data_IF_375598805781
#
_entry.id   IF_375598805781
#
_cell.length_a   1.000
_cell.length_b   1.000
_cell.length_c   1.000
_cell.angle_alpha   90.00
_cell.angle_beta   90.00
_cell.angle_gamma   90.00
#
_symmetry.space_group_name_H-M   'P 1'
#
loop_
_entity.id
_entity.type
_entity.pdbx_description
1 polymer ?
#
# COMPACT_ATOMS: atom_id res chain seq x y z
N UNK A 1 25.38 -10.64 26.50
CA UNK A 1 25.75 -9.75 25.33
C UNK A 1 25.47 -10.52 24.49
N UNK A 2 24.30 -10.79 24.15
CA UNK A 2 24.11 -11.21 22.25
C UNK A 2 22.50 -10.58 21.93
N UNK A 3 21.71 -9.93 22.62
CA UNK A 3 21.13 -8.99 21.71
C UNK A 3 20.99 -8.19 20.86
N UNK A 4 22.38 -7.09 20.95
CA UNK A 4 23.10 -6.49 19.71
C UNK A 4 23.25 -6.67 18.61
N UNK A 5 23.77 -8.27 18.46
CA UNK A 5 23.78 -9.12 17.33
C UNK A 5 22.87 -9.11 15.86
N UNK A 6 22.13 -9.29 16.89
CA UNK A 6 20.27 -9.67 16.34
C UNK A 6 19.91 -8.50 15.43
N UNK A 7 19.90 -7.86 15.97
CA UNK A 7 19.24 -6.15 16.00
C UNK A 7 20.14 -5.59 14.93
N UNK A 8 21.29 -5.78 14.35
CA UNK A 8 21.86 -5.50 13.49
C UNK A 8 21.58 -5.96 11.81
N UNK A 9 20.13 -6.99 12.09
CA UNK A 9 20.18 -7.73 10.80
C UNK A 9 18.37 -7.46 10.68
N UNK A 10 18.55 -5.99 11.02
CA UNK A 10 16.94 -5.30 10.36
C UNK A 10 17.56 -4.33 8.87
N UNK A 11 16.79 -5.19 7.71
CA UNK A 11 17.57 -4.58 6.55
C UNK A 11 17.01 -2.81 6.37
N UNK A 12 16.34 -2.50 7.68
CA UNK A 12 15.63 -1.05 7.46
C UNK A 12 16.56 -0.27 7.95
N UNK A 13 17.41 -0.62 9.10
CA UNK A 13 18.39 0.00 9.83
C UNK A 13 19.42 0.37 9.25
N UNK A 14 19.83 -0.46 7.95
CA UNK A 14 21.01 -0.11 7.68
C UNK A 14 20.74 0.85 6.55
N UNK A 15 19.75 0.88 6.08
CA UNK A 15 19.12 1.92 5.03
C UNK A 15 18.64 3.22 5.65
N UNK A 16 18.18 3.06 6.57
CA UNK A 16 18.45 4.51 7.65
C UNK A 16 19.67 5.16 8.01
N UNK A 17 20.57 4.19 8.15
CA UNK A 17 21.90 4.36 8.56
C UNK A 17 22.59 5.12 7.54
N UNK A 18 22.51 4.38 6.30
CA UNK A 18 23.05 5.00 4.48
C UNK A 18 22.63 6.42 4.04
N UNK A 19 21.20 6.71 4.65
CA UNK A 19 20.64 8.11 4.36
C UNK A 19 20.88 8.48 5.15
N UNK A 20 21.56 8.79 6.51
CA UNK A 20 22.03 9.34 7.43
C UNK A 20 23.51 9.65 7.09
N UNK A 21 24.28 8.94 6.92
CA UNK A 21 25.44 9.17 6.09
C UNK A 21 25.24 10.03 4.84
N UNK A 22 24.59 9.91 3.60
CA UNK A 22 24.67 10.69 2.50
C UNK A 22 24.43 12.26 2.86
N UNK A 23 24.12 12.89 3.81
CA UNK A 23 24.11 13.92 4.13
C UNK A 23 24.46 14.66 4.79
N UNK A 24 25.79 13.87 5.16
CA UNK A 24 27.27 14.65 6.14
C UNK A 24 28.33 15.07 4.77
N UNK A 25 28.20 14.53 3.84
CA UNK A 25 29.55 14.95 2.85
C UNK A 25 29.07 16.09 1.53
N UNK A 26 27.70 17.17 1.73
CA UNK A 26 27.24 17.94 1.45
C UNK A 26 27.93 19.01 2.00
N UNK A 27 28.33 19.56 2.98
CA UNK A 27 28.27 20.66 3.45
C UNK A 27 29.95 20.38 4.41
N UNK A 28 30.77 21.07 3.77
CA UNK A 28 32.34 20.29 4.71
C UNK A 28 32.30 21.19 5.55
N UNK A 29 32.03 20.71 6.71
CA UNK A 29 32.43 20.87 7.77
C UNK A 29 34.44 20.22 8.53
N UNK A 30 34.98 21.15 9.00
CA UNK A 30 36.32 20.16 9.74
C UNK A 30 36.18 19.69 10.74
N UNK A 31 36.97 18.71 10.67
CA UNK A 31 36.84 17.20 11.80
C UNK A 31 37.67 17.59 13.25
N UNK A 32 36.81 17.91 14.00
CA UNK A 32 36.80 18.39 15.37
C UNK A 32 35.82 18.57 16.08
N UNK A 33 35.06 17.66 16.76
CA UNK A 33 33.70 18.22 17.27
C UNK A 33 31.95 17.80 17.31
N UNK A 34 32.32 16.00 16.82
CA UNK A 34 31.06 15.16 17.37
C UNK A 34 31.04 15.53 19.03
N UNK A 35 30.02 15.81 19.59
CA UNK A 35 28.64 14.74 19.35
C UNK A 35 27.31 15.70 19.65
N UNK A 36 26.40 15.21 18.98
CA UNK A 36 24.74 16.31 19.05
C UNK A 36 23.91 15.60 18.44
N UNK A 37 24.61 14.72 17.52
CA UNK A 37 22.97 13.82 16.50
C UNK A 37 22.47 12.30 17.39
N UNK A 38 23.03 12.27 18.46
CA UNK A 38 22.83 11.03 19.18
C UNK A 38 21.40 11.06 19.96
N UNK A 39 21.21 12.88 20.17
CA UNK A 39 20.15 13.21 21.35
C UNK A 39 18.34 13.10 20.54
N UNK A 40 18.27 13.51 19.05
CA UNK A 40 17.17 13.52 18.85
C UNK A 40 16.63 12.43 18.69
N UNK A 41 17.30 11.19 18.31
CA UNK A 41 16.51 9.75 18.22
C UNK A 41 16.69 9.38 19.30
N UNK A 42 17.36 9.55 20.75
CA UNK A 42 16.78 8.91 22.10
C UNK A 42 15.85 9.94 22.60
N UNK A 43 15.63 10.76 22.07
CA UNK A 43 14.45 11.69 22.43
C UNK A 43 13.13 11.12 21.96
N UNK A 44 13.11 10.93 20.83
CA UNK A 44 11.96 10.16 20.32
C UNK A 44 11.90 8.99 20.75
N UNK A 45 12.60 8.16 21.17
CA UNK A 45 12.17 6.73 22.01
C UNK A 45 12.08 7.01 23.56
N UNK A 46 12.34 7.98 24.06
CA UNK A 46 12.15 8.09 25.45
C UNK A 46 10.55 8.39 25.28
N UNK A 47 10.10 9.25 24.66
CA UNK A 47 8.72 10.03 24.48
C UNK A 47 7.53 8.50 24.49
N UNK A 48 8.06 7.78 23.47
CA UNK A 48 7.61 6.75 22.94
C UNK A 48 7.08 5.90 24.28
N UNK A 49 8.23 5.62 25.26
CA UNK A 49 8.56 4.85 26.72
C UNK A 49 7.64 5.35 27.85
N UNK A 50 7.61 6.43 27.97
CA UNK A 50 6.92 7.30 28.87
C UNK A 50 5.45 7.32 28.78
N UNK A 51 4.96 7.27 27.81
CA UNK A 51 3.29 7.16 27.30
C UNK A 51 2.63 5.64 27.55
N UNK A 52 3.75 4.48 27.09
CA UNK A 52 2.96 3.24 27.39
C UNK A 52 3.07 2.84 28.90
N UNK A 53 3.89 3.18 29.80
CA UNK A 53 3.89 2.92 31.04
C UNK A 53 2.40 3.13 31.84
N UNK A 54 1.57 4.17 31.76
CA UNK A 54 -0.12 4.32 32.08
C UNK A 54 -1.25 3.64 31.24
N UNK A 55 -1.33 2.86 31.50
CA UNK A 55 -2.43 1.77 30.75
C UNK A 55 -2.35 0.19 30.99
N UNK A 56 -2.50 -0.20 31.54
CA UNK A 56 -3.61 -1.31 31.90
C UNK A 56 -3.06 -2.62 31.52
N UNK A 57 -2.68 -3.74 32.55
CA UNK A 57 -2.83 -5.27 32.34
C UNK A 57 -3.62 -5.64 31.53
N UNK A 58 -3.40 -6.10 30.52
CA UNK A 58 -4.00 -7.05 30.08
C UNK A 58 -3.37 -8.57 29.69
N UNK A 59 -3.47 -9.44 30.04
CA UNK A 59 -2.85 -10.41 30.03
C UNK A 59 -2.32 -11.05 28.59
N UNK A 60 -1.23 -11.90 28.94
CA UNK A 60 -0.40 -12.42 27.50
C UNK A 60 -1.38 -13.51 26.90
N UNK A 61 -1.68 -13.89 25.61
CA UNK A 61 -2.28 -14.85 25.05
C UNK A 61 -1.27 -14.85 24.02
N UNK A 62 -0.77 -17.01 23.82
CA UNK A 62 0.59 -16.47 23.06
C UNK A 62 -0.47 -17.18 21.53
N UNK A 63 0.04 -15.91 20.27
CA UNK A 63 -0.35 -15.46 19.20
C UNK A 63 0.38 -16.46 18.47
N UNK A 64 0.13 -18.21 17.78
CA UNK A 64 0.55 -18.80 16.86
C UNK A 64 1.25 -17.73 15.72
N UNK A 65 2.55 -17.98 14.88
CA UNK A 65 2.32 -17.07 13.78
C UNK A 65 1.24 -17.15 12.77
N UNK A 66 0.66 -16.30 12.40
CA UNK A 66 -0.51 -16.08 11.25
C UNK A 66 0.59 -15.28 10.29
N UNK A 67 0.23 -16.26 9.26
CA UNK A 67 1.35 -15.44 8.41
C UNK A 67 1.45 -13.77 8.43
N UNK A 68 2.59 -13.60 7.84
CA UNK A 68 2.57 -12.01 7.58
C UNK A 68 1.94 -11.50 5.95
N UNK A 69 0.65 -11.54 5.99
CA UNK A 69 0.25 -10.86 4.70
C UNK A 69 -0.72 -10.15 5.40
N UNK A 70 -0.17 -8.78 5.01
CA UNK A 70 -0.36 -7.24 5.33
C UNK A 70 -2.38 -7.46 6.27
N UNK A 71 -2.58 -7.13 7.30
CA UNK A 71 -4.03 -7.21 7.51
C UNK A 71 -4.50 -6.08 6.85
N UNK A 72 -5.65 -6.02 6.31
CA UNK A 72 -6.30 -4.67 5.84
C UNK A 72 -7.12 -4.07 7.03
N UNK A 73 -6.84 -2.98 7.37
CA UNK A 73 -7.63 -1.67 8.46
C UNK A 73 -9.24 -2.37 7.85
N UNK A 74 -10.02 -2.55 9.38
CA UNK A 74 -11.36 -3.13 9.13
C UNK A 74 -12.21 -1.65 9.10
N UNK A 75 -13.08 -1.96 8.12
CA UNK A 75 -13.95 -0.71 7.80
C UNK A 75 -13.54 0.67 6.94
N UNK A 76 -12.32 -0.11 6.60
CA UNK A 76 -11.54 0.86 5.23
C UNK A 76 -11.78 0.78 3.97
N UNK A 77 -11.89 1.88 2.98
CA UNK A 77 -11.95 1.57 1.86
C UNK A 77 -11.29 0.91 0.97
N UNK A 78 -10.65 0.24 1.04
CA UNK A 78 -9.22 -0.79 0.58
C UNK A 78 -9.85 -2.06 0.81
N UNK A 79 -10.41 -2.17 2.38
CA UNK A 79 -11.66 -3.38 2.97
C UNK A 79 -12.60 -3.45 1.97
N UNK A 80 -13.29 -2.60 1.79
CA UNK A 80 -14.60 -2.65 0.97
C UNK A 80 -14.10 -3.09 -0.50
N UNK A 81 -13.72 -2.22 -1.42
CA UNK A 81 -13.18 -2.91 -2.42
C UNK A 81 -12.37 -4.27 -3.22
N UNK A 82 -11.49 -4.76 -1.63
CA UNK A 82 -11.10 -5.88 -1.70
C UNK A 82 -12.18 -6.42 -1.43
N UNK A 83 -13.15 -6.87 -0.59
CA UNK A 83 -14.60 -7.25 -0.39
C UNK A 83 -15.24 -8.01 -1.78
N UNK A 84 -15.84 -6.54 -2.42
CA UNK A 84 -16.44 -6.70 -3.89
C UNK A 84 -15.31 -7.67 -4.96
N UNK A 85 -14.21 -7.33 -5.04
CA UNK A 85 -13.27 -8.28 -6.00
C UNK A 85 -13.10 -10.22 -5.47
N UNK A 86 -13.21 -9.52 -4.09
CA UNK A 86 -13.33 -11.18 -3.51
C UNK A 86 -14.52 -11.68 -3.61
N UNK A 87 -15.69 -10.59 -3.75
CA UNK A 87 -17.07 -11.73 -3.88
C UNK A 87 -17.41 -12.14 -5.38
N UNK A 88 -16.67 -11.35 -6.00
CA UNK A 88 -16.70 -11.72 -7.87
C UNK A 88 -15.70 -12.75 -8.42
N UNK A 89 -14.56 -12.75 -7.39
CA UNK A 89 -13.89 -14.40 -7.56
C UNK A 89 -14.87 -15.27 -7.53
N UNK A 90 -15.34 -15.73 -6.30
CA UNK A 90 -16.31 -16.49 -5.55
C UNK A 90 -17.54 -16.85 -6.84
N UNK A 91 -18.35 -15.49 -7.45
CA UNK A 91 -19.42 -16.21 -8.08
C UNK A 91 -18.74 -16.75 -9.21
N UNK A 92 -17.45 -16.01 -9.50
CA UNK A 92 -17.06 -16.85 -11.37
C UNK A 92 -16.89 -18.08 -10.81
N UNK A 93 -15.85 -18.49 -9.83
CA UNK A 93 -15.53 -19.84 -9.20
C UNK A 93 -16.85 -21.15 -9.20
N UNK A 94 -18.02 -20.10 -8.52
CA UNK A 94 -19.27 -21.22 -8.46
C UNK A 94 -19.71 -21.19 -9.78
N UNK A 95 -19.89 -20.17 -10.72
CA UNK A 95 -20.13 -20.02 -12.05
C UNK A 95 -19.47 -21.34 -12.73
N UNK A 96 -18.39 -21.44 -12.62
CA UNK A 96 -17.74 -22.21 -13.54
C UNK A 96 -17.33 -23.76 -12.58
N UNK A 97 -17.65 -23.84 -11.34
CA UNK A 97 -17.83 -25.37 -10.99
C UNK A 97 -19.19 -25.65 -11.58
N UNK A 98 -20.48 -24.80 -11.93
CA UNK A 98 -21.55 -25.04 -12.23
C UNK A 98 -21.49 -25.80 -13.81
N UNK A 99 -20.66 -25.37 -14.34
CA UNK A 99 -20.42 -25.86 -15.79
C UNK A 99 -19.64 -26.68 -16.14
N UNK A 100 -18.74 -27.10 -15.48
CA UNK A 100 -18.01 -28.32 -15.63
C UNK A 100 -18.23 -29.29 -16.26
N UNK A 101 -17.91 -30.07 -17.29
CA UNK A 101 -18.14 -31.04 -18.45
C UNK A 101 -18.53 -30.45 -19.86
N UNK A 102 -19.08 -28.91 -20.46
CA UNK A 102 -18.95 -28.13 -21.17
C UNK A 102 -17.87 -27.70 -21.84
N UNK A 103 -17.67 -28.49 -23.20
CA UNK A 103 -16.28 -27.98 -24.02
C UNK A 103 -15.88 -26.55 -24.09
N UNK A 104 -16.61 -25.94 -24.13
CA UNK A 104 -17.23 -24.36 -24.47
C UNK A 104 -16.66 -23.81 -23.16
N UNK A 105 -17.22 -24.29 -21.99
CA UNK A 105 -17.26 -24.01 -20.70
C UNK A 105 -16.10 -23.99 -19.90
N UNK A 106 -15.67 -25.64 -20.20
CA UNK A 106 -14.10 -25.59 -19.47
C UNK A 106 -12.74 -24.67 -20.28
N UNK A 107 -12.99 -23.61 -21.29
CA UNK A 107 -12.47 -23.12 -21.07
C UNK A 107 -12.58 -21.30 -20.49
N UNK A 108 -13.85 -21.34 -19.85
CA UNK A 108 -14.02 -19.92 -18.64
C UNK A 108 -13.06 -20.46 -17.19
N UNK A 109 -13.52 -22.11 -17.19
CA UNK A 109 -13.09 -22.70 -15.89
C UNK A 109 -11.49 -22.71 -15.96
N UNK A 110 -10.75 -22.39 -17.38
CA UNK A 110 -9.34 -22.37 -17.41
C UNK A 110 -9.21 -20.68 -16.86
N UNK A 111 -9.86 -20.25 -16.64
CA UNK A 111 -9.61 -18.00 -16.37
C UNK A 111 -9.45 -18.60 -14.46
N UNK A 112 -9.89 -19.42 -13.61
CA UNK A 112 -10.28 -19.46 -12.57
C UNK A 112 -8.49 -19.04 -12.10
N UNK A 113 -7.62 -19.36 -12.34
CA UNK A 113 -6.27 -19.27 -11.59
C UNK A 113 -6.02 -18.09 -11.63
N UNK A 114 -6.09 -17.38 -12.82
CA UNK A 114 -5.94 -16.04 -13.23
C UNK A 114 -6.55 -14.86 -12.48
N UNK A 115 -7.95 -15.76 -12.26
CA UNK A 115 -8.85 -14.56 -11.45
C UNK A 115 -8.78 -14.65 -10.05
N UNK A 116 -8.23 -15.89 -9.12
CA UNK A 116 -7.56 -15.99 -8.41
C UNK A 116 -6.28 -15.46 -7.74
N UNK A 117 -5.17 -15.13 -8.82
CA UNK A 117 -3.80 -14.69 -9.02
C UNK A 117 -4.65 -12.97 -8.63
N UNK A 118 -5.57 -12.48 -9.38
CA UNK A 118 -5.76 -11.10 -9.77
C UNK A 118 -6.29 -10.42 -7.96
N UNK A 119 -6.99 -11.53 -7.74
CA UNK A 119 -7.09 -11.12 -6.13
C UNK A 119 -6.15 -10.89 -5.21
N UNK A 120 -5.37 -12.86 -5.68
CA UNK A 120 -4.19 -12.14 -4.43
C UNK A 120 -3.63 -11.01 -4.35
N UNK A 121 -3.23 -10.21 -5.81
CA UNK A 121 -2.31 -9.32 -6.22
C UNK A 121 -3.40 -7.72 -5.58
N UNK A 122 -4.68 -8.23 -5.65
CA UNK A 122 -5.42 -6.49 -5.57
C UNK A 122 -5.39 -6.90 -3.65
N UNK A 123 -5.29 -8.04 -2.90
CA UNK A 123 -5.24 -8.38 -1.72
C UNK A 123 -3.82 -7.86 -0.74
N UNK A 124 -2.95 -7.80 -1.94
CA UNK A 124 -1.28 -7.22 -1.49
C UNK A 124 -1.35 -5.66 -1.16
N UNK A 125 -2.04 -5.16 -2.36
CA UNK A 125 -2.10 -3.42 -2.78
C UNK A 125 -3.01 -2.67 -1.67
N UNK A 126 -4.13 -4.00 -1.44
CA UNK A 126 -5.08 -3.48 0.14
C UNK A 126 -4.10 -3.43 1.09
N UNK A 127 -3.39 -4.35 1.59
CA UNK A 127 -2.44 -4.02 2.49
C UNK A 127 -1.55 -3.05 2.80
N UNK A 128 -1.00 -2.82 1.28
CA UNK A 128 0.29 -1.73 1.30
C UNK A 128 -0.81 -0.67 1.76
N UNK A 129 -1.90 -0.45 0.96
CA UNK A 129 -2.79 0.96 1.18
C UNK A 129 -3.29 1.03 2.39
N UNK A 130 -3.30 -0.13 3.09
CA UNK A 130 -3.57 0.53 4.64
C UNK A 130 -2.78 0.68 5.47
N UNK A 131 -1.19 0.06 5.43
CA UNK A 131 -0.50 0.29 6.04
C UNK A 131 0.18 1.97 6.09
N UNK A 132 -0.07 2.08 4.40
CA UNK A 132 0.22 3.99 4.17
C UNK A 132 -0.46 5.06 5.04
N UNK A 133 -2.13 4.12 4.83
CA UNK A 133 -3.00 4.81 5.81
C UNK A 133 -3.15 5.20 7.21
N UNK A 134 -2.52 3.75 7.82
CA UNK A 134 -1.93 3.96 9.07
C UNK A 134 -0.87 4.72 9.38
N UNK A 135 0.06 4.85 8.52
CA UNK A 135 1.08 5.71 8.84
C UNK A 135 0.91 7.72 8.68
N UNK A 136 -0.01 7.26 7.37
CA UNK A 136 -0.93 8.92 7.48
C UNK A 136 -1.37 9.29 8.39
N UNK A 137 -2.66 8.79 9.24
CA UNK A 137 -3.33 9.12 10.22
C UNK A 137 -2.34 9.36 10.94
N UNK A 138 -1.16 9.96 11.58
CA UNK A 138 0.15 9.74 12.63
C UNK A 138 0.13 10.72 12.38
N UNK A 139 -0.15 11.74 10.86
CA UNK A 139 0.48 12.81 10.64
C UNK A 139 -0.85 14.06 10.81
N UNK A 140 -0.83 14.91 11.15
CA UNK A 140 -1.63 16.12 11.80
C UNK A 140 -1.07 17.18 10.54
N UNK A 141 -1.64 17.42 8.76
CA UNK A 141 -1.11 17.95 8.20
C UNK A 141 -1.98 19.11 8.74
N UNK A 142 -2.95 19.74 9.32
CA UNK A 142 -3.29 21.01 9.81
C UNK A 142 -2.21 21.97 10.77
N UNK A 143 -1.69 20.57 11.86
CA UNK A 143 -0.42 21.01 12.63
C UNK A 143 0.94 21.94 11.88
N UNK A 144 1.37 21.02 10.88
CA UNK A 144 2.43 21.37 10.01
C UNK A 144 2.11 22.23 9.31
N UNK A 145 0.99 22.73 8.76
CA UNK A 145 0.57 24.63 8.45
C UNK A 145 0.66 25.21 9.21
N UNK A 146 -0.06 25.40 10.01
CA UNK A 146 -0.27 26.24 11.49
C UNK A 146 1.13 26.19 12.10
N UNK A 147 1.91 25.16 11.88
CA UNK A 147 3.59 25.56 12.31
C UNK A 147 4.66 26.52 11.67
N UNK A 148 4.25 25.78 9.98
CA UNK A 148 4.90 26.55 8.94
C UNK A 148 4.67 27.95 9.29
N UNK A 149 3.40 28.63 9.30
CA UNK A 149 3.26 30.23 9.06
C UNK A 149 3.25 30.53 10.24
N UNK A 150 3.29 30.14 11.63
CA UNK A 150 3.95 30.71 12.81
C UNK A 150 5.28 30.89 12.91
N UNK A 151 6.35 29.76 12.32
CA UNK A 151 8.03 29.86 11.72
C UNK A 151 8.07 31.13 11.12
N UNK A 152 7.32 31.08 10.01
CA UNK A 152 7.46 32.05 9.12
C UNK A 152 6.82 33.15 9.44
N UNK A 153 6.08 33.67 10.33
CA UNK A 153 6.02 34.78 10.93
C UNK A 153 7.04 35.36 11.83
N UNK A 154 7.17 34.11 12.96
CA UNK A 154 8.65 34.35 13.28
C UNK A 154 9.91 35.07 13.06
N UNK A 155 10.34 34.18 11.50
CA UNK A 155 11.27 34.51 10.99
C UNK A 155 10.95 36.04 10.55
N UNK A 156 10.22 36.66 10.41
CA UNK A 156 9.60 37.96 9.60
C UNK A 156 10.21 39.31 11.00
N UNK A 157 10.26 38.69 12.13
CA UNK A 157 10.52 39.69 13.14
C UNK A 157 12.09 39.08 13.60
N UNK A 158 12.96 37.52 13.67
CA UNK A 158 13.88 37.59 13.79
C UNK A 158 15.06 37.99 13.65
N UNK A 159 16.10 37.93 15.19
CA UNK A 159 17.57 38.72 14.63
C UNK A 159 18.44 37.99 13.39
N UNK A 160 19.08 38.42 13.29
CA UNK A 160 19.92 37.31 12.26
C UNK A 160 20.66 36.14 12.96
N UNK A 161 20.99 35.91 14.21
CA UNK A 161 21.72 34.76 14.86
C UNK A 161 20.74 33.80 14.83
N UNK A 162 19.43 34.12 15.06
CA UNK A 162 18.10 32.82 15.10
C UNK A 162 17.65 32.78 13.82
N UNK A 163 17.55 33.36 12.51
CA UNK A 163 16.88 33.54 11.16
C UNK A 163 17.48 31.89 10.74
N UNK A 164 18.92 31.78 10.95
CA UNK A 164 19.13 30.45 10.25
C UNK A 164 18.44 29.16 10.79
N UNK A 165 18.32 28.99 12.34
CA UNK A 165 17.45 27.75 12.92
C UNK A 165 15.92 28.00 12.34
N UNK A 166 15.67 29.27 12.11
CA UNK A 166 14.29 28.93 12.00
C UNK A 166 14.10 28.86 10.29
N UNK A 167 14.76 29.23 9.71
CA UNK A 167 15.05 28.51 8.07
C UNK A 167 15.11 26.95 8.43
N UNK A 168 16.04 26.67 8.86
CA UNK A 168 16.17 24.77 9.11
C UNK A 168 15.04 24.37 9.22
N UNK A 169 14.14 25.01 10.22
CA UNK A 169 12.84 24.77 11.13
C UNK A 169 11.87 24.32 9.79
N UNK A 170 11.68 25.49 9.33
CA UNK A 170 10.70 25.86 7.92
C UNK A 170 11.16 24.45 7.34
N UNK A 171 12.22 24.56 6.82
CA UNK A 171 13.09 23.24 6.07
C UNK A 171 12.58 21.95 6.22
N UNK A 172 12.63 21.57 7.66
CA UNK A 172 11.91 20.40 8.07
C UNK A 172 10.61 19.93 7.90
N UNK A 173 9.84 21.03 8.08
CA UNK A 173 8.27 20.90 8.19
C UNK A 173 8.12 21.23 6.75
N UNK A 174 8.60 21.72 6.05
CA UNK A 174 8.43 21.17 3.67
C UNK A 174 8.95 20.20 3.58
N UNK A 175 9.58 19.24 4.36
CA UNK A 175 10.21 18.53 3.53
C UNK A 175 9.52 16.92 3.85
N UNK A 176 8.63 17.48 5.03
CA UNK A 176 7.84 16.46 6.28
C UNK A 176 6.12 16.40 5.35
N UNK A 177 5.55 17.59 4.98
CA UNK A 177 4.58 18.30 4.20
C UNK A 177 4.88 16.83 2.58
N UNK A 178 5.77 17.44 1.68
CA UNK A 178 6.33 16.72 0.63
C UNK A 178 6.46 15.23 0.92
N UNK A 179 6.60 14.17 1.91
CA UNK A 179 6.59 13.58 2.11
C UNK A 179 5.23 13.15 2.19
N UNK A 180 4.23 13.63 3.56
CA UNK A 180 2.71 13.29 3.43
C UNK A 180 1.98 13.57 1.70
N UNK A 181 2.48 14.37 1.56
CA UNK A 181 1.35 14.48 -0.20
C UNK A 181 2.22 13.58 -1.12
N UNK A 182 3.19 13.08 -0.85
CA UNK A 182 3.54 11.96 -1.79
C UNK A 182 2.76 10.66 -1.32
N UNK A 183 3.15 10.34 -0.12
CA UNK A 183 2.05 9.31 0.48
C UNK A 183 0.57 8.98 0.63
N UNK A 184 0.29 10.49 0.55
CA UNK A 184 -1.44 10.04 -0.09
C UNK A 184 -1.96 10.38 -1.07
N UNK A 185 -0.63 10.96 -2.08
CA UNK A 185 -1.39 10.77 -3.89
C UNK A 185 -0.86 9.28 -3.93
N UNK A 186 -0.16 8.92 -3.18
CA UNK A 186 0.43 7.33 -3.50
C UNK A 186 -0.94 6.03 -3.61
N UNK A 187 -1.34 6.41 -2.07
CA UNK A 187 -2.66 5.82 -1.26
C UNK A 187 -3.59 6.07 -2.51
N UNK A 188 -3.91 6.83 -2.98
CA UNK A 188 -4.99 7.45 -3.69
C UNK A 188 -4.57 6.52 -5.06
N UNK A 189 -4.23 6.47 -5.87
CA UNK A 189 -3.51 6.03 -6.82
C UNK A 189 -3.77 4.50 -6.97
N UNK A 190 -3.36 3.91 -5.42
CA UNK A 190 -3.70 2.02 -5.48
C UNK A 190 -5.10 1.88 -4.80
N UNK A 191 -5.46 2.79 -3.97
CA UNK A 191 -7.03 3.06 -4.09
C UNK A 191 -7.91 2.89 -5.38
N UNK A 192 -7.58 3.83 -6.16
CA UNK A 192 -8.35 3.95 -7.78
C UNK A 192 -8.20 2.84 -8.26
N UNK A 193 -6.96 1.75 -8.18
CA UNK A 193 -6.46 0.65 -8.71
C UNK A 193 -7.01 -0.04 -8.76
N UNK A 194 -7.45 -0.51 -6.57
CA UNK A 194 -8.49 -1.19 -6.32
C UNK A 194 -10.13 -1.65 -6.99
N UNK A 195 -10.36 -0.30 -6.91
CA UNK A 195 -11.53 -0.22 -6.93
C UNK A 195 -11.89 -0.39 -8.63
N UNK A 196 -10.92 -0.06 -9.46
CA UNK A 196 -11.22 -0.75 -10.97
C UNK A 196 -11.26 -1.84 -11.06
N UNK A 197 -10.05 -2.56 -10.50
CA UNK A 197 -9.94 -4.21 -10.74
C UNK A 197 -10.98 -4.58 -10.18
N UNK A 198 -11.97 -4.78 -8.83
CA UNK A 198 -12.71 -5.00 -8.52
C UNK A 198 -14.10 -4.55 -9.27
N UNK A 199 -14.06 -3.57 -10.51
CA UNK A 199 -15.49 -3.40 -11.50
C UNK A 199 -14.90 -4.31 -12.97
N UNK A 200 -13.07 -4.29 -12.89
CA UNK A 200 -13.18 -5.45 -14.32
C UNK A 200 -13.78 -6.71 -13.61
N UNK A 201 -13.13 -7.20 -12.40
CA UNK A 201 -13.74 -8.54 -12.20
C UNK A 201 -15.41 -9.09 -11.42
N UNK A 202 -16.25 -7.84 -11.55
CA UNK A 202 -17.29 -7.68 -11.58
C UNK A 202 -17.79 -8.13 -13.02
N UNK A 203 -17.31 -7.04 -13.96
CA UNK A 203 -17.55 -7.13 -15.43
C UNK A 203 -17.26 -8.54 -16.07
N UNK A 204 -16.18 -9.39 -15.67
CA UNK A 204 -15.89 -10.67 -16.14
C UNK A 204 -17.09 -11.95 -15.74
N UNK A 205 -17.52 -11.68 -14.45
CA UNK A 205 -18.90 -12.48 -13.98
C UNK A 205 -19.65 -12.08 -14.94
N UNK A 206 -20.26 -11.16 -14.95
CA UNK A 206 -21.59 -10.38 -16.04
C UNK A 206 -21.25 -11.24 -17.77
N UNK A 207 -20.52 -11.20 -17.92
CA UNK A 207 -19.86 -11.57 -19.11
C UNK A 207 -19.65 -13.25 -19.28
N UNK A 208 -18.94 -13.74 -18.10
CA UNK A 208 -18.81 -15.32 -18.45
C UNK A 208 -21.25 -15.62 -17.81
N UNK A 209 -21.29 -14.93 -17.15
CA UNK A 209 -22.89 -15.38 -16.69
C UNK A 209 -23.65 -14.98 -18.32
N UNK A 210 -23.46 -14.28 -18.97
CA UNK A 210 -23.96 -13.99 -20.49
C UNK A 210 -23.40 -15.17 -21.36
N UNK A 211 -22.33 -15.62 -21.45
CA UNK A 211 -22.23 -16.27 -22.38
C UNK A 211 -22.48 -17.89 -22.19
N UNK A 212 -22.62 -17.99 -20.72
CA UNK A 212 -23.70 -18.96 -20.37
C UNK A 212 -24.84 -18.85 -20.54
N UNK A 213 -25.60 -17.90 -20.64
CA UNK A 213 -26.95 -17.65 -21.19
C UNK A 213 -27.11 -18.34 -22.36
N UNK A 214 -26.46 -17.64 -23.43
CA UNK A 214 -26.46 -17.55 -24.80
C UNK A 214 -26.21 -19.03 -25.46
N UNK A 215 -25.10 -19.55 -24.68
CA UNK A 215 -24.50 -21.41 -24.99
C UNK A 215 -25.72 -22.13 -24.75
N UNK A 216 -26.59 -22.08 -23.71
CA UNK A 216 -27.67 -22.56 -22.79
C UNK A 216 -29.16 -22.75 -24.26
N UNK A 217 -28.69 -21.00 -24.43
CA UNK A 217 -30.14 -21.40 -25.59
C UNK A 217 -29.73 -21.47 -27.28
N UNK A 218 -28.75 -21.93 -27.64
CA UNK A 218 -27.72 -22.12 -28.49
C UNK A 218 -27.34 -23.28 -28.72
N UNK A 219 -28.27 -24.59 -29.23
CA UNK A 219 -27.77 -25.40 -29.12
C UNK A 219 -27.66 -25.95 -30.30
N UNK A 220 -26.68 -25.32 -31.12
CA UNK A 220 -26.17 -25.92 -32.20
C UNK A 220 -25.74 -24.96 -33.38
N UNK A 221 -25.81 -23.14 -33.66
CA UNK A 221 -25.64 -22.46 -34.47
C UNK A 221 -24.56 -21.39 -34.22
N UNK A 222 -23.76 -21.10 -32.73
CA UNK A 222 -23.38 -20.22 -32.58
C UNK A 222 -21.79 -19.94 -31.95
N UNK A 223 -21.37 -21.54 -32.14
CA UNK A 223 -19.98 -21.37 -31.39
C UNK A 223 -18.69 -20.80 -32.00
N UNK A 224 -18.87 -19.81 -32.91
CA UNK A 224 -18.09 -19.00 -33.37
C UNK A 224 -17.70 -18.19 -32.41
N UNK A 225 -19.09 -17.48 -32.20
CA UNK A 225 -19.41 -16.09 -30.96
C UNK A 225 -18.88 -16.38 -30.28
N UNK A 226 -19.58 -17.43 -29.19
CA UNK A 226 -19.13 -17.96 -28.09
C UNK A 226 -17.17 -17.93 -28.08
N UNK A 227 -16.59 -18.13 -28.95
CA UNK A 227 -14.62 -18.28 -28.99
C UNK A 227 -14.16 -17.00 -28.77
N UNK A 228 -15.21 -16.26 -29.88
CA UNK A 228 -14.48 -14.70 -29.79
C UNK A 228 -14.52 -13.93 -28.02
N UNK A 229 -15.99 -13.64 -27.60
CA UNK A 229 -16.18 -13.46 -26.44
C UNK A 229 -15.54 -13.87 -25.52
N UNK A 230 -14.77 -15.18 -25.80
CA UNK A 230 -13.62 -15.62 -24.90
C UNK A 230 -12.58 -15.24 -24.99
N UNK A 231 -12.07 -15.20 -26.50
CA UNK A 231 -10.77 -14.26 -26.59
C UNK A 231 -10.63 -12.89 -25.85
N UNK A 232 -11.79 -12.40 -26.14
CA UNK A 232 -11.59 -11.05 -25.83
C UNK A 232 -11.66 -10.41 -24.16
N UNK A 233 -11.96 -11.82 -23.46
CA UNK A 233 -12.42 -11.97 -21.79
C UNK A 233 -10.90 -12.41 -21.52
N UNK A 234 -10.15 -13.26 -22.47
CA UNK A 234 -9.00 -13.21 -21.90
C UNK A 234 -7.91 -12.11 -21.91
N UNK A 235 -8.06 -11.99 -23.08
CA UNK A 235 -7.29 -10.22 -23.06
C UNK A 235 -7.55 -9.11 -22.08
N UNK A 236 -8.91 -9.07 -21.82
CA UNK A 236 -8.86 -7.53 -20.94
C UNK A 236 -8.56 -8.22 -19.35
N UNK A 237 -8.51 -10.00 -19.54
CA UNK A 237 -7.78 -10.16 -17.83
C UNK A 237 -6.62 -10.07 -18.31
N UNK A 238 -5.78 -10.31 -18.88
CA UNK A 238 -4.08 -10.10 -19.80
C UNK A 238 -4.03 -9.09 -19.18
N UNK A 239 -4.57 -7.35 -19.77
CA UNK A 239 -4.37 -6.79 -19.60
C UNK A 239 -4.81 -6.16 -18.34
N UNK A 240 -5.60 -6.18 -17.56
CA UNK A 240 -6.03 -5.89 -16.42
C UNK A 240 -4.83 -6.37 -15.04
N UNK A 241 -3.84 -7.91 -15.32
CA UNK A 241 -3.17 -8.15 -14.58
C UNK A 241 -2.18 -7.23 -15.02
N UNK A 242 -1.56 -7.45 -16.13
CA UNK A 242 -0.52 -6.39 -16.33
C UNK A 242 -0.35 -5.03 -15.84
N UNK A 243 -1.06 -4.53 -15.71
CA UNK A 243 -1.14 -2.89 -15.49
C UNK A 243 -1.80 -3.32 -13.94
N UNK A 244 -1.93 -4.33 -13.06
CA UNK A 244 -1.63 -4.30 -11.50
C UNK A 244 -0.52 -4.82 -11.79
N UNK A 245 0.36 -5.14 -11.96
CA UNK A 245 1.55 -5.85 -11.97
C UNK A 245 2.76 -4.33 -12.11
N UNK A 246 2.60 -4.15 -13.12
CA UNK A 246 3.24 -2.44 -12.92
C UNK A 246 2.71 -1.38 -11.96
N UNK A 247 1.81 -1.61 -12.22
CA UNK A 247 1.11 -0.88 -10.57
C UNK A 247 1.71 -1.36 -9.03
N UNK A 248 1.78 -2.64 -8.85
CA UNK A 248 2.82 -3.03 -7.57
C UNK A 248 4.41 -2.76 -7.92
N UNK A 249 4.50 -3.03 -8.92
CA UNK A 249 5.78 -2.24 -9.13
C UNK A 249 6.69 -0.98 -8.70
N UNK A 250 5.33 -0.11 -9.47
CA UNK A 250 5.31 1.67 -9.06
C UNK A 250 5.10 1.77 -7.36
N UNK A 251 4.18 1.44 -6.96
CA UNK A 251 3.94 1.51 -5.43
C UNK A 251 5.30 1.35 -4.81
N UNK A 252 5.77 -0.49 -5.41
CA UNK A 252 7.30 -0.84 -4.38
C UNK A 252 8.61 0.18 -4.84
N UNK A 253 8.69 0.82 -5.83
CA UNK A 253 9.38 2.04 -6.25
C UNK A 253 9.40 3.02 -5.30
N UNK A 254 8.12 3.33 -5.25
CA UNK A 254 8.01 4.94 -4.58
C UNK A 254 8.02 4.68 -3.01
N UNK A 255 7.43 3.52 -2.40
CA UNK A 255 7.53 3.69 -1.03
C UNK A 255 9.08 2.84 -0.67
N UNK A 256 10.05 2.81 -1.22
CA UNK A 256 11.27 2.05 -1.31
C UNK A 256 11.35 0.43 -1.00
N UNK A 257 12.12 -0.14 -1.02
CA UNK A 257 12.83 -1.46 -0.97
C UNK A 257 12.16 -2.01 0.58
#
# INVERSE_FOLDING_TARGET
MSRFTEELRDPWALLLGATAAGAAWAVGVPPVGVPVAGVAVWLIKAFASAWQSTGGESRTEPARPVAAGSAVTPGSAEEAWLRRAERAAASFADLTASMRGQLLLDRIAAMRPQVDDTVGTLRRLAGHASVTASALARFDPRFLEQERVRLAQARQTARQEVAGDLDRSIAALDAQREVYDRLSGARERVLARLQSGAISLEGLVARAVEISAMTTASDGVGVGDGAHALDELTSELDLTRQSLHEVEKAARHDIGP
#
